data_IF_595514743518
#
_entry.id   IF_595514743518
#
_cell.length_a   1.000
_cell.length_b   1.000
_cell.length_c   1.000
_cell.angle_alpha   90.00
_cell.angle_beta   90.00
_cell.angle_gamma   90.00
#
_symmetry.space_group_name_H-M   'P 1'
#
loop_
_entity.id
_entity.type
_entity.pdbx_description
1 polymer ?
#
# COMPACT_ATOMS: atom_id res chain seq x y z
N UNK A 1 -37.77 22.18 3.21
CA UNK A 1 -37.02 20.75 2.86
C UNK A 1 -36.27 20.20 2.13
N UNK A 2 -35.50 19.37 2.74
CA UNK A 2 -34.21 19.50 2.01
C UNK A 2 -33.80 18.91 0.79
N UNK A 3 -32.52 19.70 0.11
CA UNK A 3 -31.81 19.25 -1.29
C UNK A 3 -31.15 17.87 -0.97
N UNK A 4 -31.44 17.01 -1.82
CA UNK A 4 -30.48 15.81 -2.15
C UNK A 4 -29.12 16.31 -2.63
N UNK A 5 -28.22 16.27 -1.68
CA UNK A 5 -26.87 16.70 -2.49
C UNK A 5 -25.90 15.01 -2.73
N UNK A 6 -26.07 14.81 -4.08
CA UNK A 6 -25.54 13.98 -4.45
C UNK A 6 -24.00 14.30 -4.65
N UNK A 7 -23.03 13.68 -3.64
CA UNK A 7 -21.70 13.28 -4.08
C UNK A 7 -20.84 14.24 -5.43
N UNK A 8 -19.26 14.00 -5.21
CA UNK A 8 -18.20 14.29 -3.65
C UNK A 8 -17.19 15.65 -4.67
N UNK A 9 -16.84 16.49 -3.77
CA UNK A 9 -15.59 17.28 -4.08
C UNK A 9 -15.00 17.88 -5.52
N UNK A 10 -15.22 18.01 -6.27
CA UNK A 10 -14.67 18.68 -7.30
C UNK A 10 -13.13 19.69 -7.23
N UNK A 11 -12.09 19.64 -7.11
CA UNK A 11 -11.52 20.67 -7.63
C UNK A 11 -11.28 21.33 -6.23
N UNK A 12 -9.83 21.00 -6.02
CA UNK A 12 -9.09 22.29 -4.96
C UNK A 12 -7.80 21.35 -5.16
N UNK A 13 -6.63 21.63 -5.24
CA UNK A 13 -5.20 21.33 -5.06
C UNK A 13 -4.71 20.67 -3.75
N UNK A 14 -5.13 19.68 -3.48
CA UNK A 14 -4.60 19.02 -2.21
C UNK A 14 -3.91 18.13 -2.18
N UNK A 15 -2.47 18.19 -2.03
CA UNK A 15 -1.40 16.93 -1.91
C UNK A 15 -1.98 16.16 -2.03
N UNK A 16 -1.78 15.10 -2.68
CA UNK A 16 -2.43 13.63 -2.73
C UNK A 16 -1.68 12.66 -1.54
N UNK A 17 -2.17 12.45 -0.47
CA UNK A 17 -1.78 12.68 0.88
C UNK A 17 -1.88 10.79 0.50
N UNK A 18 -0.94 9.69 1.02
CA UNK A 18 -0.94 8.77 0.48
C UNK A 18 -1.35 7.83 1.92
N UNK A 19 -2.66 6.97 1.40
CA UNK A 19 -3.13 6.13 2.45
C UNK A 19 -2.71 5.12 3.00
N UNK A 20 -2.50 4.28 4.00
CA UNK A 20 -1.75 3.14 4.30
C UNK A 20 -2.82 2.62 4.07
N UNK A 21 -2.01 1.16 2.73
CA UNK A 21 -3.11 0.03 2.35
C UNK A 21 -3.42 -1.19 3.73
N UNK A 22 -3.44 -0.95 4.56
CA UNK A 22 -3.36 -2.27 5.68
C UNK A 22 -4.34 -1.70 6.55
N UNK A 23 -4.40 -0.20 6.96
CA UNK A 23 -5.04 0.21 8.51
C UNK A 23 -5.79 1.11 7.57
N UNK A 24 -5.80 1.59 6.38
CA UNK A 24 -6.87 2.29 5.59
C UNK A 24 -6.53 4.10 6.18
N UNK A 25 -5.52 4.44 6.91
CA UNK A 25 -5.49 5.57 7.96
C UNK A 25 -4.61 6.36 6.54
N UNK A 26 -4.45 7.89 6.45
CA UNK A 26 -3.89 8.90 6.24
C UNK A 26 -2.52 8.57 6.47
N UNK A 27 -1.29 8.84 6.00
CA UNK A 27 0.15 8.83 6.24
C UNK A 27 0.25 9.99 5.98
N UNK A 28 0.49 10.74 7.31
CA UNK A 28 0.32 12.08 7.08
C UNK A 28 1.94 12.51 7.11
N UNK A 29 1.77 13.92 7.00
CA UNK A 29 3.83 14.41 6.35
C UNK A 29 4.46 14.07 7.27
N UNK A 30 5.67 13.74 7.34
CA UNK A 30 6.63 13.64 8.38
C UNK A 30 6.40 12.33 9.27
N UNK A 31 5.71 11.26 8.72
CA UNK A 31 5.71 9.64 9.32
C UNK A 31 6.13 9.55 8.11
N UNK A 32 6.96 7.91 8.53
CA UNK A 32 7.93 7.19 8.22
C UNK A 32 7.07 6.43 7.18
N UNK A 33 7.30 6.67 5.37
CA UNK A 33 6.08 5.58 4.80
C UNK A 33 7.35 4.20 4.49
N UNK A 34 6.63 3.43 4.06
CA UNK A 34 7.33 2.40 3.11
C UNK A 34 6.48 1.83 2.19
N UNK A 35 7.08 1.54 0.79
CA UNK A 35 6.62 0.91 -0.44
C UNK A 35 6.96 -0.13 -0.64
N UNK A 36 5.74 -1.28 -0.79
CA UNK A 36 5.85 -2.67 -1.01
C UNK A 36 6.12 -2.86 -2.45
N UNK A 37 6.64 -3.39 -2.80
CA UNK A 37 6.66 -3.87 -4.39
C UNK A 37 6.73 -5.43 -4.31
N UNK A 38 5.97 -6.26 -4.97
CA UNK A 38 5.87 -7.44 -5.57
C UNK A 38 6.31 -7.24 -7.12
N UNK A 39 7.29 -8.11 -7.66
CA UNK A 39 7.63 -8.07 -9.36
C UNK A 39 6.56 -8.74 -9.80
N UNK A 40 6.36 -8.17 -11.46
CA UNK A 40 5.12 -8.90 -12.49
C UNK A 40 4.56 -9.90 -12.36
N UNK A 41 6.14 -10.93 -12.72
CA UNK A 41 6.22 -12.01 -12.17
C UNK A 41 5.64 -12.85 -11.23
N UNK A 42 5.02 -12.26 -9.98
CA UNK A 42 4.89 -13.24 -9.14
C UNK A 42 3.52 -13.18 -9.18
N UNK A 43 2.88 -14.17 -7.85
CA UNK A 43 1.60 -14.35 -7.80
C UNK A 43 0.63 -13.11 -7.67
N UNK A 44 -0.33 -13.70 -8.82
CA UNK A 44 -1.73 -12.32 -8.46
C UNK A 44 -2.07 -11.50 -7.22
N UNK A 45 -2.06 -12.71 -5.72
CA UNK A 45 -2.40 -12.59 -4.41
C UNK A 45 -1.25 -11.46 -3.91
N UNK A 46 0.07 -11.75 -4.71
CA UNK A 46 0.94 -10.68 -3.74
C UNK A 46 0.78 -9.18 -4.16
N UNK A 47 0.97 -9.36 -5.54
CA UNK A 47 0.62 -8.19 -6.17
C UNK A 47 -0.49 -7.20 -5.65
N UNK A 48 -1.63 -7.83 -5.49
CA UNK A 48 -2.61 -7.46 -4.67
C UNK A 48 -1.87 -6.41 -3.36
N UNK A 49 -0.64 -6.67 -3.28
CA UNK A 49 -0.24 -6.55 -1.34
C UNK A 49 0.37 -5.01 -1.70
N UNK A 50 0.35 -4.54 -3.34
CA UNK A 50 1.52 -3.80 -3.61
C UNK A 50 0.86 -2.37 -3.10
N UNK A 51 1.65 -1.68 -2.38
CA UNK A 51 1.21 0.00 -2.19
C UNK A 51 1.85 0.80 -1.12
N UNK A 52 1.70 1.63 -0.42
CA UNK A 52 2.11 2.54 0.84
C UNK A 52 1.77 2.21 1.84
N UNK A 53 2.53 2.16 3.04
CA UNK A 53 2.22 1.58 4.08
C UNK A 53 2.58 2.49 5.18
N UNK A 54 2.12 2.53 5.80
CA UNK A 54 3.32 3.37 7.61
C UNK A 54 4.44 2.06 7.48
N UNK A 55 5.39 2.58 7.76
CA UNK A 55 6.78 2.07 8.20
C UNK A 55 6.49 0.42 9.52
N UNK A 56 5.67 0.88 10.21
CA UNK A 56 5.26 -0.10 11.21
C UNK A 56 3.95 -0.98 10.69
N UNK A 57 3.02 -0.25 9.88
CA UNK A 57 2.11 -1.44 9.01
C UNK A 57 3.09 -2.05 8.06
N UNK A 58 4.01 -1.24 7.39
CA UNK A 58 4.95 -2.47 6.49
C UNK A 58 5.31 -3.28 6.67
N UNK A 59 6.12 -3.36 7.96
CA UNK A 59 7.20 -4.75 8.75
C UNK A 59 6.70 -6.18 8.57
N UNK A 60 4.99 -6.33 8.67
CA UNK A 60 5.07 -8.14 8.80
C UNK A 60 4.79 -8.21 6.87
N UNK A 61 4.84 -7.67 6.33
CA UNK A 61 4.05 -8.01 4.51
C UNK A 61 5.99 -7.88 4.21
N UNK A 62 7.17 -6.61 4.55
CA UNK A 62 8.69 -6.77 4.45
C UNK A 62 8.95 -8.12 4.44
N UNK A 63 8.82 -8.25 5.90
CA UNK A 63 9.31 -9.67 6.28
C UNK A 63 8.63 -10.92 5.53
N UNK A 64 7.60 -11.12 5.12
CA UNK A 64 7.15 -12.04 4.23
C UNK A 64 7.69 -11.81 3.06
N UNK A 65 7.66 -10.90 2.30
CA UNK A 65 8.48 -10.39 1.18
C UNK A 65 9.87 -11.18 1.34
N UNK A 66 10.68 -10.38 1.97
CA UNK A 66 12.37 -11.20 2.38
C UNK A 66 12.34 -12.64 2.23
N UNK A 67 11.00 -13.46 3.06
CA UNK A 67 11.06 -14.58 3.06
C UNK A 67 10.86 -15.75 1.87
N UNK A 68 9.83 -15.00 1.09
CA UNK A 68 9.27 -15.07 -0.54
C UNK A 68 10.71 -14.99 -1.44
N UNK A 69 11.37 -13.85 -0.73
CA UNK A 69 12.53 -13.70 -1.86
C UNK A 69 13.67 -14.93 -2.01
N UNK A 70 13.66 -15.04 -0.72
CA UNK A 70 14.62 -16.20 -0.20
C UNK A 70 14.46 -17.30 -0.56
N UNK A 71 12.99 -17.67 -0.44
CA UNK A 71 12.26 -19.37 -0.65
C UNK A 71 12.88 -19.52 -2.55
N UNK A 72 12.09 -18.34 -3.51
CA UNK A 72 12.85 -18.38 -4.27
C UNK A 72 14.18 -18.37 -5.46
N UNK A 73 14.67 -17.86 -4.31
CA UNK A 73 16.32 -17.83 -4.31
C UNK A 73 17.33 -19.51 -4.53
N UNK A 74 16.41 -20.11 -3.25
CA UNK A 74 16.74 -21.48 -3.53
C UNK A 74 15.86 -22.56 -3.55
N UNK A 75 14.88 -22.64 -4.22
CA UNK A 75 13.47 -23.44 -4.73
C UNK A 75 13.76 -23.14 -6.13
N UNK A 76 14.31 -22.29 -6.84
CA UNK A 76 14.41 -22.67 -8.26
C UNK A 76 15.76 -23.04 -8.70
N UNK A 77 15.68 -24.15 -9.05
CA UNK A 77 17.22 -24.88 -9.52
C UNK A 77 16.61 -26.51 -10.26
#
# INVERSE_FOLDING_TARGET
>A
MFIDNSTPYGGGGEPWVPECRSCRQIIAQGQKQAQVRFERHEDTRLQALNGTYHEACAKPILSVKRAYDAMRRFGGG
#
